data_IF_364176785770
#
_entry.id   IF_364176785770
#
_cell.length_a   1.000
_cell.length_b   1.000
_cell.length_c   1.000
_cell.angle_alpha   90.00
_cell.angle_beta   90.00
_cell.angle_gamma   90.00
#
_symmetry.space_group_name_H-M   'P 1'
#
loop_
_entity.id
_entity.type
_entity.pdbx_description
1 polymer ?
#
# COMPACT_ATOMS: atom_id res chain seq x y z
N UNK A 1 -65.62 -55.82 -14.28
CA UNK A 1 -64.41 -55.75 -13.47
C UNK A 1 -63.10 -54.59 -14.57
N UNK A 2 -63.31 -53.22 -13.85
CA UNK A 2 -62.91 -52.14 -14.05
C UNK A 2 -61.78 -51.90 -13.23
N UNK A 3 -60.26 -51.67 -13.95
CA UNK A 3 -58.99 -51.41 -13.35
C UNK A 3 -59.23 -50.31 -13.13
N UNK A 4 -58.71 -49.87 -11.87
CA UNK A 4 -58.71 -48.27 -11.50
C UNK A 4 -57.24 -47.92 -11.71
N UNK A 5 -56.66 -47.36 -12.48
CA UNK A 5 -54.96 -46.89 -12.46
C UNK A 5 -55.19 -45.75 -11.93
N UNK A 6 -54.26 -45.89 -10.66
CA UNK A 6 -53.86 -44.53 -9.79
C UNK A 6 -52.49 -44.00 -10.59
N UNK A 7 -52.98 -43.01 -10.92
CA UNK A 7 -51.20 -41.81 -11.33
C UNK A 7 -51.15 -40.67 -10.62
N UNK A 8 -50.14 -41.33 -10.11
CA UNK A 8 -48.90 -40.76 -9.08
C UNK A 8 -47.72 -39.38 -9.18
N UNK A 9 -48.41 -38.15 -9.02
CA UNK A 9 -48.02 -37.04 -10.02
C UNK A 9 -47.02 -36.55 -8.79
N UNK A 10 -45.14 -37.36 -9.09
CA UNK A 10 -44.43 -36.34 -8.70
C UNK A 10 -44.50 -35.53 -8.88
N UNK A 11 -44.33 -34.20 -7.65
CA UNK A 11 -43.73 -33.15 -7.66
C UNK A 11 -42.61 -32.80 -7.55
N UNK A 12 -42.02 -32.40 -8.68
CA UNK A 12 -40.56 -32.11 -8.60
C UNK A 12 -40.07 -30.62 -7.81
N UNK A 13 -39.60 -30.24 -6.99
CA UNK A 13 -39.23 -29.22 -6.48
C UNK A 13 -38.14 -28.84 -6.96
N UNK A 14 -38.03 -27.41 -7.42
CA UNK A 14 -37.66 -26.70 -8.25
C UNK A 14 -36.08 -26.13 -6.98
N UNK A 15 -35.09 -26.58 -6.89
CA UNK A 15 -34.09 -26.00 -5.67
C UNK A 15 -33.99 -24.75 -6.75
N UNK A 16 -34.13 -23.71 -6.19
CA UNK A 16 -33.13 -22.14 -6.73
C UNK A 16 -32.15 -21.93 -5.91
N UNK A 17 -31.22 -22.73 -6.03
CA UNK A 17 -30.27 -22.11 -5.78
C UNK A 17 -29.65 -21.21 -6.27
N UNK A 18 -30.04 -20.37 -4.97
CA UNK A 18 -29.32 -18.73 -5.29
C UNK A 18 -27.34 -18.75 -5.21
N UNK A 19 -27.13 -18.90 -6.12
CA UNK A 19 -26.07 -18.89 -6.76
C UNK A 19 -25.72 -17.80 -6.10
N UNK A 20 -24.92 -17.18 -4.91
CA UNK A 20 -24.20 -16.28 -4.98
C UNK A 20 -22.87 -15.89 -5.44
N UNK A 21 -23.16 -15.22 -6.44
CA UNK A 21 -21.29 -14.68 -7.07
C UNK A 21 -20.49 -14.32 -6.16
N UNK A 22 -19.94 -14.89 -5.52
CA UNK A 22 -18.56 -14.84 -4.92
C UNK A 22 -17.40 -13.61 -5.80
N UNK A 23 -18.06 -12.37 -4.93
CA UNK A 23 -17.26 -11.41 -5.71
C UNK A 23 -15.92 -11.30 -5.48
N UNK A 24 -15.52 -11.96 -6.79
CA UNK A 24 -13.48 -11.77 -6.90
C UNK A 24 -13.29 -11.06 -6.08
N UNK A 25 -12.75 -11.33 -4.59
CA UNK A 25 -11.91 -10.28 -4.06
C UNK A 25 -10.66 -10.11 -5.03
N UNK A 26 -10.57 -8.27 -5.26
CA UNK A 26 -9.15 -8.04 -6.02
C UNK A 26 -8.31 -8.55 -5.24
N UNK A 27 -7.30 -8.79 -6.28
CA UNK A 27 -6.23 -9.65 -6.08
C UNK A 27 -5.08 -8.51 -5.11
N UNK A 28 -4.41 -9.13 -4.00
CA UNK A 28 -3.15 -8.46 -3.27
C UNK A 28 -1.98 -8.87 -3.52
N UNK A 29 -1.01 -7.66 -3.46
CA UNK A 29 0.30 -8.25 -4.07
C UNK A 29 1.54 -7.97 -2.75
N UNK A 30 2.19 -8.68 -2.58
CA UNK A 30 3.26 -8.82 -1.23
C UNK A 30 4.48 -9.28 -2.17
N UNK A 31 5.19 -7.94 -1.35
CA UNK A 31 6.52 -7.90 -1.91
C UNK A 31 7.81 -8.14 -0.63
N UNK A 32 7.90 -9.03 -1.17
CA UNK A 32 9.54 -10.31 0.25
C UNK A 32 10.07 -9.56 -0.41
N UNK A 33 10.85 -8.99 0.62
CA UNK A 33 12.12 -8.18 0.75
C UNK A 33 13.23 -9.77 0.49
N UNK A 34 13.42 -10.02 1.55
CA UNK A 34 14.50 -11.16 1.67
C UNK A 34 14.26 -12.53 0.67
N UNK A 35 13.32 -12.74 0.39
CA UNK A 35 13.21 -13.85 -0.72
C UNK A 35 12.57 -13.24 -2.09
N UNK A 36 13.12 -12.29 -2.34
CA UNK A 36 13.01 -11.65 -3.63
C UNK A 36 11.77 -11.85 -4.44
N UNK A 37 10.51 -12.14 -4.22
CA UNK A 37 9.13 -11.99 -4.78
C UNK A 37 8.41 -11.23 -4.61
N UNK A 38 7.63 -11.44 -5.56
CA UNK A 38 6.33 -10.77 -5.31
C UNK A 38 5.21 -11.67 -5.35
N UNK A 39 4.86 -12.21 -3.98
CA UNK A 39 3.47 -12.91 -4.14
C UNK A 39 2.64 -12.36 -4.58
N UNK A 40 1.16 -13.05 -5.26
CA UNK A 40 -0.47 -12.66 -5.82
C UNK A 40 -1.22 -13.47 -4.62
N UNK A 41 -2.28 -12.64 -3.79
CA UNK A 41 -3.14 -13.45 -2.92
C UNK A 41 -4.29 -13.08 -3.23
N UNK A 42 -5.33 -14.24 -3.62
CA UNK A 42 -6.38 -14.63 -4.01
C UNK A 42 -7.00 -14.92 -3.08
N UNK A 43 -8.70 -15.15 -2.74
CA UNK A 43 -9.47 -15.76 -2.37
C UNK A 43 -8.60 -16.70 -1.11
N UNK A 44 -8.17 -15.46 -0.38
CA UNK A 44 -7.34 -15.99 1.09
C UNK A 44 -6.11 -16.74 1.25
N UNK A 45 -5.61 -16.65 -0.65
CA UNK A 45 -3.96 -18.01 -0.42
C UNK A 45 -3.22 -17.51 -1.54
N UNK A 46 -2.11 -17.91 -1.68
CA UNK A 46 -1.27 -17.12 -2.75
C UNK A 46 -1.36 -18.20 -4.28
N UNK A 47 -1.96 -17.27 -4.99
CA UNK A 47 -2.69 -17.51 -6.42
C UNK A 47 -1.56 -17.69 -7.42
N UNK A 48 -0.20 -17.08 -6.98
CA UNK A 48 0.92 -16.94 -8.39
C UNK A 48 2.16 -16.24 -7.28
N UNK A 49 3.56 -16.53 -7.92
CA UNK A 49 4.97 -16.11 -7.51
C UNK A 49 5.52 -15.47 -8.70
N UNK A 50 6.01 -14.47 -8.59
CA UNK A 50 7.19 -14.00 -9.52
C UNK A 50 8.30 -13.58 -8.95
N UNK A 51 9.67 -14.46 -9.18
CA UNK A 51 10.79 -13.99 -9.10
C UNK A 51 11.27 -12.57 -9.35
N UNK A 52 11.99 -11.91 -8.24
CA UNK A 52 12.14 -10.61 -8.62
C UNK A 52 13.36 -10.77 -7.84
N UNK A 53 14.73 -9.15 -9.14
CA UNK A 53 15.33 -9.04 -8.25
C UNK A 53 16.18 -8.73 -6.54
N UNK A 54 17.43 -9.03 -6.39
CA UNK A 54 17.51 -8.58 -4.40
C UNK A 54 16.82 -7.38 -4.25
N UNK A 55 16.54 -7.73 -2.81
CA UNK A 55 16.27 -6.79 -1.84
C UNK A 55 14.69 -5.63 -2.34
N UNK A 56 13.90 -6.06 -2.95
CA UNK A 56 12.79 -5.32 -3.58
C UNK A 56 12.11 -4.55 -2.16
N UNK A 57 11.76 -2.91 -1.83
CA UNK A 57 11.32 -2.16 -1.25
C UNK A 57 10.06 -1.58 -1.24
N UNK A 58 10.09 -1.13 -2.24
CA UNK A 58 8.76 -0.53 -2.55
C UNK A 58 8.07 -0.61 -3.47
N UNK A 59 6.70 -0.89 -3.84
CA UNK A 59 5.88 -1.06 -5.08
C UNK A 59 5.31 -0.10 -4.90
N UNK A 60 4.50 0.34 -6.38
CA UNK A 60 3.39 0.85 -7.33
C UNK A 60 3.24 0.34 -7.80
N UNK A 61 1.11 0.57 -8.58
CA UNK A 61 0.91 0.43 -9.77
C UNK A 61 0.36 1.81 -10.01
N UNK A 62 -0.30 1.32 -11.73
CA UNK A 62 -0.63 1.88 -12.61
C UNK A 62 -2.24 1.62 -12.94
N UNK A 63 -2.44 2.36 -13.36
CA UNK A 63 -4.39 1.72 -14.01
C UNK A 63 -4.81 0.85 -14.51
N UNK A 64 -3.44 0.40 -15.64
CA UNK A 64 -3.42 -0.55 -16.32
C UNK A 64 -3.08 -2.08 -15.96
N UNK A 65 -3.05 -1.77 -14.48
CA UNK A 65 -2.56 -3.19 -13.58
C UNK A 65 -0.81 -3.22 -13.89
N UNK A 66 -0.20 -2.44 -14.12
CA UNK A 66 1.38 -2.77 -14.38
C UNK A 66 1.86 -2.41 -13.22
N UNK A 67 2.91 -3.15 -12.28
CA UNK A 67 3.38 -3.16 -10.86
C UNK A 67 5.04 -2.84 -11.49
N UNK A 68 5.27 -1.54 -10.45
CA UNK A 68 6.53 -1.26 -10.42
C UNK A 68 7.16 -1.42 -8.93
N UNK A 69 8.61 -1.66 -9.03
CA UNK A 69 9.19 -2.53 -7.70
C UNK A 69 10.23 -1.36 -7.46
N UNK A 70 11.11 -1.01 -6.23
CA UNK A 70 12.38 -0.02 -6.33
C UNK A 70 12.97 -1.20 -5.92
N UNK A 71 14.20 -1.35 -6.22
CA UNK A 71 15.57 -2.19 -5.73
C UNK A 71 16.91 -0.69 -5.63
N UNK A 72 17.24 -0.64 -4.03
CA UNK A 72 17.82 0.23 -3.41
C UNK A 72 19.46 -0.23 -4.11
N UNK A 73 19.93 -1.72 -3.68
CA UNK A 73 21.34 -1.57 -3.71
C UNK A 73 21.37 -1.83 -5.58
N UNK A 74 20.26 -2.64 -6.05
CA UNK A 74 20.25 -2.70 -7.31
C UNK A 74 20.17 -1.27 -8.54
N UNK A 75 20.03 -0.37 -7.82
CA UNK A 75 19.79 0.77 -8.48
C UNK A 75 18.98 1.03 -9.40
N UNK A 76 17.87 0.05 -9.47
CA UNK A 76 16.71 -0.39 -10.51
C UNK A 76 14.82 -0.22 -10.19
N UNK A 77 14.12 -0.51 -11.10
CA UNK A 77 13.11 -0.06 -11.06
C UNK A 77 12.82 -1.53 -11.48
N UNK A 78 12.06 -2.96 -11.10
CA UNK A 78 11.53 -3.61 -12.00
C UNK A 78 10.30 -2.92 -12.60
N UNK A 79 9.59 -3.70 -13.43
CA UNK A 79 8.68 -3.11 -14.39
C UNK A 79 7.96 -5.00 -14.01
N UNK A 80 6.54 -5.61 -13.91
CA UNK A 80 5.86 -6.22 -14.18
C UNK A 80 4.69 -5.51 -15.07
N UNK A 81 4.47 -6.46 -15.88
CA UNK A 81 3.15 -6.51 -16.47
C UNK A 81 2.72 -7.79 -17.12
N UNK A 82 1.33 -7.74 -17.48
CA UNK A 82 0.46 -9.15 -16.76
C UNK A 82 0.89 -9.58 -18.36
N UNK A 83 1.41 -10.98 -18.36
CA UNK A 83 1.72 -12.04 -19.10
C UNK A 83 2.96 -11.69 -19.70
N UNK A 84 3.91 -10.75 -19.44
CA UNK A 84 5.25 -10.42 -19.62
C UNK A 84 6.29 -10.88 -18.93
N UNK A 85 7.44 -11.07 -19.26
CA UNK A 85 8.29 -10.96 -17.95
C UNK A 85 8.78 -10.04 -17.48
N UNK A 86 9.32 -9.84 -16.39
CA UNK A 86 9.56 -8.64 -15.49
C UNK A 86 11.06 -7.65 -16.14
N UNK A 87 10.71 -6.78 -16.68
CA UNK A 87 12.32 -6.14 -17.10
C UNK A 87 12.53 -5.08 -15.68
N UNK A 88 14.21 -4.47 -15.77
CA UNK A 88 14.58 -3.72 -15.26
C UNK A 88 14.67 -2.74 -15.85
N UNK A 89 14.87 -0.78 -15.20
CA UNK A 89 15.32 0.04 -15.30
C UNK A 89 16.44 0.39 -14.77
N UNK A 90 17.35 0.86 -15.13
CA UNK A 90 18.50 1.46 -14.18
C UNK A 90 17.92 2.65 -14.19
N UNK A 91 18.42 3.13 -12.34
CA UNK A 91 17.77 4.46 -12.13
C UNK A 91 18.82 5.10 -11.71
N UNK A 92 19.58 5.81 -12.01
CA UNK A 92 20.73 6.51 -10.80
C UNK A 92 20.47 6.62 -9.58
N UNK A 93 20.91 6.29 -8.38
CA UNK A 93 20.81 6.54 -7.04
C UNK A 93 20.80 5.23 -6.29
N UNK A 94 19.85 5.45 -5.37
CA UNK A 94 19.50 4.68 -4.60
C UNK A 94 18.07 4.65 -4.56
N UNK A 95 16.86 3.97 -5.22
CA UNK A 95 15.65 3.92 -5.46
C UNK A 95 15.08 3.25 -4.17
N UNK A 96 14.17 4.12 -3.07
CA UNK A 96 13.41 3.60 -2.14
C UNK A 96 12.19 3.93 -2.86
N UNK A 97 11.49 4.66 -2.13
CA UNK A 97 10.18 5.42 -1.88
C UNK A 97 9.56 4.97 -3.89
N UNK A 98 8.83 5.09 -4.20
CA UNK A 98 7.62 4.94 -5.60
C UNK A 98 6.08 5.24 -5.46
N UNK A 99 6.01 6.15 -6.77
CA UNK A 99 5.39 6.01 -7.07
C UNK A 99 4.87 6.45 -8.20
N UNK A 100 3.67 5.56 -9.10
CA UNK A 100 3.18 5.84 -10.59
C UNK A 100 2.39 6.96 -10.78
N UNK A 101 2.55 7.34 -12.09
CA UNK A 101 1.16 8.23 -12.84
C UNK A 101 0.22 7.52 -12.92
N UNK A 102 -0.64 8.10 -12.78
CA UNK A 102 -2.73 7.38 -13.29
C UNK A 102 -2.23 6.28 -14.71
N UNK A 103 -1.95 7.27 -15.67
CA UNK A 103 -1.79 7.09 -16.84
C UNK A 103 -0.37 5.84 -17.12
N UNK A 104 0.50 5.63 -16.71
CA UNK A 104 1.70 5.04 -16.02
C UNK A 104 2.79 5.18 -17.11
N UNK A 105 2.79 6.59 -17.42
CA UNK A 105 3.79 7.15 -18.43
C UNK A 105 5.23 7.62 -17.39
N UNK A 106 4.70 7.80 -16.32
CA UNK A 106 5.96 8.40 -15.66
C UNK A 106 6.30 7.57 -14.00
N UNK A 107 7.48 7.42 -13.68
CA UNK A 107 7.55 7.00 -12.35
C UNK A 107 8.55 8.14 -11.39
N UNK A 108 7.71 8.20 -9.96
CA UNK A 108 8.13 9.46 -9.46
C UNK A 108 9.33 8.15 -8.83
N UNK A 109 10.89 8.40 -8.57
CA UNK A 109 11.29 7.45 -7.53
C UNK A 109 12.03 8.45 -6.41
N UNK A 110 11.92 8.05 -5.18
CA UNK A 110 12.78 9.07 -4.26
C UNK A 110 14.37 8.03 -4.37
N UNK A 111 15.45 8.98 -4.37
CA UNK A 111 16.57 8.76 -4.08
C UNK A 111 16.82 8.68 -2.71
N UNK A 112 17.24 7.18 -2.05
CA UNK A 112 17.17 7.76 -0.54
C UNK A 112 18.53 8.82 -0.15
N UNK A 113 19.93 8.11 -0.74
CA UNK A 113 21.03 8.74 -0.36
C UNK A 113 21.22 9.94 -1.45
N UNK A 114 20.50 10.36 -2.51
CA UNK A 114 20.54 11.60 -3.41
C UNK A 114 19.75 12.51 -2.87
N UNK A 115 18.94 12.70 -1.85
CA UNK A 115 18.34 13.76 -1.08
C UNK A 115 17.26 14.43 -1.89
N UNK A 116 16.62 13.52 -3.26
CA UNK A 116 16.28 14.08 -4.69
C UNK A 116 14.95 13.36 -4.70
N UNK A 117 13.91 13.11 -5.62
CA UNK A 117 13.01 12.78 -6.28
C UNK A 117 13.35 12.83 -8.06
N UNK A 118 13.71 11.74 -8.83
CA UNK A 118 13.61 11.37 -10.21
C UNK A 118 12.02 11.35 -10.82
N UNK A 119 11.59 12.31 -11.89
CA UNK A 119 10.51 11.38 -12.94
C UNK A 119 11.37 10.93 -13.68
N UNK A 120 11.32 8.90 -14.08
CA UNK A 120 11.46 9.08 -14.97
C UNK A 120 10.83 7.94 -15.63
N UNK A 121 10.98 8.06 -17.24
CA UNK A 121 9.85 7.50 -18.00
C UNK A 121 9.52 5.88 -17.76
N UNK A 122 8.30 5.71 -17.79
CA UNK A 122 8.25 4.05 -17.20
C UNK A 122 8.60 3.61 -18.16
N UNK A 123 8.37 3.63 -19.66
CA UNK A 123 9.41 3.02 -20.82
C UNK A 123 10.56 2.60 -20.48
N UNK A 124 11.31 3.55 -20.37
CA UNK A 124 12.79 3.86 -20.61
C UNK A 124 13.80 3.48 -19.71
N UNK A 125 13.30 4.23 -18.87
CA UNK A 125 14.15 4.20 -17.07
C UNK A 125 14.66 5.96 -17.55
N UNK A 126 14.53 6.30 -19.03
CA UNK A 126 15.07 7.94 -18.86
C UNK A 126 14.60 8.68 -17.56
N UNK A 127 15.43 9.55 -17.45
CA UNK A 127 15.28 10.73 -16.23
C UNK A 127 14.73 12.07 -16.80
N UNK A 128 13.69 12.84 -16.89
CA UNK A 128 13.13 13.25 -17.33
C UNK A 128 13.04 14.35 -16.30
N UNK A 129 13.15 14.66 -14.98
CA UNK A 129 12.99 16.05 -14.58
C UNK A 129 13.76 15.22 -12.93
N UNK A 130 13.90 16.71 -12.00
CA UNK A 130 14.58 16.03 -10.40
C UNK A 130 14.18 17.04 -9.94
N UNK A 131 13.48 17.07 -8.60
CA UNK A 131 13.48 17.36 -7.51
C UNK A 131 14.00 17.30 -6.27
N UNK A 132 14.93 18.42 -5.57
CA UNK A 132 15.45 18.37 -4.28
C UNK A 132 14.25 18.07 -3.63
N UNK A 133 14.68 17.15 -2.50
CA UNK A 133 13.59 16.99 -1.32
C UNK A 133 14.98 17.51 -0.01
N UNK A 134 14.12 16.67 1.10
CA UNK A 134 14.92 16.72 2.02
C UNK A 134 15.75 15.21 2.08
N UNK A 135 16.50 14.36 3.68
CA UNK A 135 17.06 14.08 3.75
C UNK A 135 16.10 12.22 3.90
N UNK A 136 16.65 11.20 3.30
CA UNK A 136 16.16 9.64 3.18
C UNK A 136 14.84 10.04 2.48
N UNK A 137 14.66 10.49 1.36
CA UNK A 137 13.16 10.19 0.84
C UNK A 137 12.35 8.60 1.28
N UNK A 138 11.73 8.45 1.88
CA UNK A 138 11.21 7.47 2.34
C UNK A 138 10.08 6.66 1.08
N UNK A 139 9.06 6.98 1.41
CA UNK A 139 7.50 7.24 1.03
C UNK A 139 6.81 7.85 0.00
N UNK A 140 6.09 7.72 -1.42
CA UNK A 140 5.92 8.67 -2.18
C UNK A 140 4.26 8.57 -2.12
N UNK A 141 3.41 9.17 -1.87
CA UNK A 141 2.12 9.54 -2.43
C UNK A 141 1.96 10.43 -3.45
N UNK A 142 0.91 9.94 -4.57
CA UNK A 142 0.28 11.31 -5.89
C UNK A 142 -0.58 11.84 -5.66
N UNK A 143 -0.86 13.00 -5.18
CA UNK A 143 -2.48 13.24 -5.45
C UNK A 143 -2.79 13.18 -6.89
N UNK A 144 -4.15 13.09 -7.42
CA UNK A 144 -5.00 13.51 -8.80
C UNK A 144 -4.82 15.17 -9.26
N UNK A 145 -4.44 15.96 -8.18
CA UNK A 145 -3.89 17.30 -8.67
C UNK A 145 -2.43 17.16 -9.38
N UNK A 146 -1.91 16.07 -9.96
CA UNK A 146 -0.57 15.80 -9.78
C UNK A 146 0.75 16.49 -8.48
N UNK A 147 0.59 16.36 -7.23
CA UNK A 147 1.35 16.89 -6.00
C UNK A 147 1.54 15.53 -5.95
N UNK A 148 2.90 15.36 -5.40
CA UNK A 148 3.57 14.41 -5.24
C UNK A 148 4.45 14.99 -3.64
N UNK A 149 3.87 13.64 -2.49
CA UNK A 149 4.03 13.87 -1.45
C UNK A 149 5.10 13.16 -0.73
N UNK A 150 6.29 13.60 -0.05
CA UNK A 150 7.25 12.67 -0.18
C UNK A 150 8.12 13.20 1.50
N UNK A 151 8.09 11.71 2.05
CA UNK A 151 8.44 11.64 3.70
C UNK A 151 9.93 11.50 3.69
N UNK A 152 10.47 12.80 3.85
CA UNK A 152 11.82 12.78 4.21
C UNK A 152 12.14 12.60 5.88
N UNK A 153 12.15 11.53 5.76
CA UNK A 153 12.64 10.80 7.16
C UNK A 153 13.76 11.38 7.99
N UNK A 154 15.07 11.84 7.62
CA UNK A 154 15.76 12.46 8.40
C UNK A 154 15.26 13.91 8.54
N UNK A 155 14.56 14.52 7.72
CA UNK A 155 14.28 16.03 7.95
C UNK A 155 13.09 16.45 8.36
N UNK A 156 12.43 15.25 9.23
CA UNK A 156 10.93 15.29 10.03
C UNK A 156 10.05 16.50 9.34
N UNK A 157 9.94 16.51 8.04
CA UNK A 157 8.92 16.71 7.30
C UNK A 157 8.47 15.72 6.14
N UNK A 158 7.38 16.45 5.32
CA UNK A 158 6.77 16.21 4.09
C UNK A 158 7.50 17.35 3.19
N UNK A 159 8.21 16.97 2.05
CA UNK A 159 7.78 17.95 1.34
C UNK A 159 6.90 17.57 -0.13
N UNK A 160 6.48 18.78 -0.69
CA UNK A 160 5.32 18.74 -1.76
C UNK A 160 6.05 19.15 -3.24
N UNK A 161 5.73 18.25 -3.82
CA UNK A 161 5.99 18.85 -5.38
C UNK A 161 5.38 18.55 -6.63
N UNK A 162 4.92 19.64 -6.95
CA UNK A 162 4.12 19.82 -8.18
C UNK A 162 5.65 19.00 -9.46
N UNK A 163 4.37 17.96 -9.92
CA UNK A 163 5.03 16.89 -10.68
C UNK A 163 5.21 17.20 -12.61
N UNK A 164 4.36 18.72 -12.75
CA UNK A 164 4.50 19.03 -13.82
C UNK A 164 5.66 19.33 -14.04
N UNK A 165 5.97 20.44 -12.98
CA UNK A 165 7.60 21.40 -13.09
C UNK A 165 8.89 20.60 -12.47
N UNK A 166 8.49 19.54 -12.03
CA UNK A 166 9.46 19.00 -11.19
C UNK A 166 9.96 20.09 -10.02
N UNK A 167 9.38 21.20 -8.94
CA UNK A 167 9.77 21.86 -8.55
C UNK A 167 9.43 21.75 -6.92
N UNK A 168 9.33 21.41 -6.10
CA UNK A 168 9.08 22.11 -4.11
C UNK A 168 8.37 22.82 -4.08
N UNK A 169 6.92 22.55 -4.01
CA UNK A 169 6.13 24.01 -3.55
C UNK A 169 5.89 24.23 -1.92
N UNK A 170 5.91 22.78 -1.35
CA UNK A 170 5.99 23.36 0.17
C UNK A 170 6.15 22.34 0.89
N UNK A 171 7.08 22.36 2.41
CA UNK A 171 7.67 21.46 3.15
C UNK A 171 6.60 21.74 4.14
N UNK A 172 6.20 20.64 4.76
CA UNK A 172 5.74 20.66 5.85
C UNK A 172 5.69 19.81 7.37
N UNK A 173 6.07 20.43 8.33
CA UNK A 173 6.90 19.80 9.57
C UNK A 173 6.05 18.34 10.00
N UNK A 174 6.78 17.30 10.73
CA UNK A 174 5.85 16.17 11.38
C UNK A 174 6.93 15.87 12.13
N UNK A 175 6.45 15.01 12.98
CA UNK A 175 6.95 13.82 13.68
C UNK A 175 8.40 13.67 13.60
N UNK A 176 8.95 12.64 14.37
CA UNK A 176 10.49 12.25 13.95
C UNK A 176 10.12 10.82 13.06
N UNK A 177 11.30 10.73 12.29
CA UNK A 177 11.39 9.80 11.08
C UNK A 177 10.21 9.50 10.37
N UNK A 178 9.46 11.14 9.77
CA UNK A 178 8.20 10.12 8.94
C UNK A 178 8.32 9.13 7.90
N UNK A 179 7.95 7.76 7.72
CA UNK A 179 8.03 6.79 6.84
C UNK A 179 7.18 6.90 5.55
N UNK A 180 5.38 6.33 6.40
CA UNK A 180 5.19 5.49 5.23
C UNK A 180 3.89 7.30 5.36
N UNK A 181 3.19 7.37 3.73
CA UNK A 181 2.00 8.18 4.05
C UNK A 181 0.84 7.38 3.28
N UNK A 182 -0.09 8.20 3.31
CA UNK A 182 -1.56 7.76 3.03
C UNK A 182 -2.51 8.49 3.04
N UNK A 183 -2.87 8.55 1.66
CA UNK A 183 -3.91 10.20 1.29
C UNK A 183 -5.13 8.96 1.97
N UNK A 184 -6.26 10.46 2.49
CA UNK A 184 -7.85 9.85 2.39
C UNK A 184 -8.01 9.69 0.79
N UNK A 185 -9.24 8.83 1.05
CA UNK A 185 -10.02 8.96 -0.16
C UNK A 185 -10.65 9.85 -0.77
N UNK A 186 -10.98 10.62 -0.22
CA UNK A 186 -11.32 12.47 -0.42
C UNK A 186 -10.09 13.10 -1.11
N UNK A 187 -8.59 12.65 -0.89
CA UNK A 187 -7.67 13.54 -0.90
C UNK A 187 -7.71 14.96 -0.11
N UNK A 188 -8.45 15.20 0.97
CA UNK A 188 -8.64 16.58 1.87
C UNK A 188 -7.46 16.39 3.39
N UNK A 189 -7.02 14.71 3.33
CA UNK A 189 -6.02 14.72 4.16
C UNK A 189 -5.06 13.50 4.06
N UNK A 190 -3.78 13.91 4.25
CA UNK A 190 -2.55 12.95 3.95
C UNK A 190 -1.96 12.63 5.62
N UNK A 191 -2.42 11.74 5.94
CA UNK A 191 -1.61 10.72 6.86
C UNK A 191 -0.44 10.14 6.90
N UNK A 192 0.78 10.92 7.59
CA UNK A 192 1.38 10.33 8.28
C UNK A 192 2.43 9.76 8.92
N UNK A 193 2.79 8.53 9.18
CA UNK A 193 3.31 7.66 10.15
C UNK A 193 4.97 7.87 10.58
N UNK A 194 4.82 8.35 12.02
CA UNK A 194 6.40 9.18 12.87
C UNK A 194 7.01 7.66 13.13
N UNK A 195 7.82 7.43 12.40
CA UNK A 195 8.07 6.02 13.41
C UNK A 195 9.10 6.34 14.38
N UNK A 196 9.90 7.11 14.74
CA UNK A 196 10.52 7.68 16.07
C UNK A 196 9.79 8.71 17.11
N UNK A 197 8.85 8.79 16.85
CA UNK A 197 7.90 9.74 17.65
C UNK A 197 6.61 8.90 18.25
N UNK A 198 6.57 7.99 17.05
CA UNK A 198 5.29 6.90 17.92
C UNK A 198 3.91 7.33 17.79
N UNK A 199 3.68 8.79 17.21
CA UNK A 199 2.70 9.13 15.98
C UNK A 199 2.45 9.52 14.66
N UNK A 200 1.22 10.24 14.36
CA UNK A 200 0.49 9.94 12.85
C UNK A 200 0.85 11.74 13.03
N UNK A 201 0.56 12.20 12.09
CA UNK A 201 0.93 13.82 11.52
C UNK A 201 -0.64 13.50 10.87
N UNK A 202 -1.57 14.54 10.65
CA UNK A 202 -2.51 14.65 9.93
C UNK A 202 -2.24 16.02 9.24
N UNK A 203 -1.88 16.25 7.88
CA UNK A 203 -1.84 17.21 7.24
C UNK A 203 -2.99 17.44 6.17
N UNK A 204 -3.52 18.93 6.06
CA UNK A 204 -4.93 18.97 5.42
C UNK A 204 -4.00 19.62 3.98
N UNK A 205 -4.76 18.90 2.77
CA UNK A 205 -3.65 18.43 1.83
C UNK A 205 -4.03 20.10 0.73
N UNK A 206 -5.13 21.00 1.07
CA UNK A 206 -5.60 22.19 0.63
C UNK A 206 -4.74 23.26 0.77
N UNK A 207 -4.47 23.31 2.15
CA UNK A 207 -3.70 24.79 2.99
C UNK A 207 -1.90 24.10 3.24
N UNK A 208 -2.16 22.64 2.65
CA UNK A 208 -0.37 22.16 3.16
C UNK A 208 -0.05 22.29 4.49
N UNK A 209 -0.62 22.49 5.27
CA UNK A 209 -0.37 22.46 6.40
C UNK A 209 -1.11 21.14 7.58
N UNK A 210 -0.20 21.15 8.70
CA UNK A 210 -0.16 19.85 9.73
C UNK A 210 -1.04 20.61 10.97
N UNK A 211 -2.46 20.08 10.58
CA UNK A 211 -3.57 20.32 11.65
C UNK A 211 -3.06 19.60 13.17
N UNK A 212 -3.08 18.41 12.76
CA UNK A 212 -3.19 17.36 13.79
C UNK A 212 -2.02 16.76 14.17
N UNK A 213 -1.26 16.45 15.31
CA UNK A 213 -0.43 15.18 15.84
C UNK A 213 -0.79 14.11 16.98
N UNK A 214 -1.52 12.75 16.25
CA UNK A 214 -1.87 12.06 17.65
C UNK A 214 -1.37 10.77 17.79
N UNK A 215 -0.84 10.13 19.16
CA UNK A 215 -0.54 9.03 18.96
C UNK A 215 -0.76 7.81 18.52
N UNK A 216 0.16 7.21 17.84
CA UNK A 216 -0.18 6.06 16.82
C UNK A 216 0.20 4.31 17.13
N UNK A 217 1.33 4.36 18.19
CA UNK A 217 1.57 3.32 18.85
C UNK A 217 2.94 3.66 18.85
N UNK A 218 3.96 2.10 19.51
CA UNK A 218 5.01 2.24 19.12
C UNK A 218 5.89 1.70 18.01
N UNK A 219 6.78 1.94 17.37
CA UNK A 219 7.34 2.31 16.20
C UNK A 219 5.94 2.40 14.69
N UNK A 220 5.41 3.35 14.78
CA UNK A 220 4.32 2.93 13.42
C UNK A 220 5.33 2.98 11.88
N UNK A 221 4.72 2.00 11.42
CA UNK A 221 5.76 2.17 9.76
C UNK A 221 4.53 2.13 8.83
N UNK A 222 3.73 1.42 8.23
CA UNK A 222 2.58 1.73 7.78
C UNK A 222 1.01 2.06 8.24
N UNK A 223 0.93 2.86 6.70
CA UNK A 223 -0.42 3.39 6.89
C UNK A 223 -1.12 3.38 6.02
N UNK A 224 -2.56 2.71 6.15
CA UNK A 224 -3.48 3.00 5.44
C UNK A 224 -5.28 3.40 5.59
N UNK A 225 -5.65 3.82 4.67
CA UNK A 225 -6.85 4.40 4.86
C UNK A 225 -8.00 3.26 4.63
N UNK A 226 -9.50 2.78 5.19
CA UNK A 226 -10.47 2.58 4.80
C UNK A 226 -11.36 3.22 3.47
N UNK A 227 -12.35 2.34 2.74
CA UNK A 227 -12.45 3.08 1.11
C UNK A 227 -13.38 4.14 1.56
N UNK A 228 -14.09 3.92 2.98
CA UNK A 228 -14.88 5.15 3.09
C UNK A 228 -14.25 6.18 3.85
N UNK A 229 -13.20 6.10 4.15
CA UNK A 229 -12.36 7.32 4.99
C UNK A 229 -12.38 7.29 6.16
N UNK A 230 -13.57 6.53 6.78
CA UNK A 230 -13.43 6.40 8.38
C UNK A 230 -12.49 6.57 9.33
N UNK A 231 -11.82 4.97 8.95
CA UNK A 231 -11.06 4.60 9.79
C UNK A 231 -9.38 4.82 9.21
N UNK A 232 -8.04 5.01 9.60
CA UNK A 232 -6.57 5.17 9.61
C UNK A 232 -6.43 3.84 10.36
N UNK A 233 -5.72 3.13 9.47
CA UNK A 233 -4.76 1.76 10.12
C UNK A 233 -3.27 2.16 10.17
N UNK A 234 -2.98 1.68 11.49
CA UNK A 234 -1.31 1.99 11.40
C UNK A 234 -0.70 0.76 11.98
N UNK A 235 0.20 0.45 11.20
CA UNK A 235 0.95 -1.00 12.11
C UNK A 235 2.07 -0.24 12.47
N UNK A 236 2.31 -1.52 13.79
CA UNK A 236 3.31 -1.02 14.94
C UNK A 236 4.47 -1.89 15.13
N UNK A 237 5.33 -1.72 14.31
CA UNK A 237 6.25 -2.86 14.52
C UNK A 237 6.96 -3.20 16.19
N UNK A 238 7.16 -2.71 17.11
CA UNK A 238 7.13 -2.86 17.96
C UNK A 238 6.36 -3.49 19.03
N UNK A 239 5.30 -3.13 18.53
CA UNK A 239 3.70 -3.94 19.75
C UNK A 239 2.84 -5.09 19.01
N UNK A 240 3.84 -5.50 17.71
CA UNK A 240 2.95 -6.55 16.75
C UNK A 240 0.77 -6.45 16.53
N UNK A 241 0.84 -5.61 16.62
CA UNK A 241 -0.20 -4.70 16.17
C UNK A 241 -0.69 -3.60 15.16
N UNK A 242 -1.59 -3.41 15.13
CA UNK A 242 -2.54 -2.53 14.05
C UNK A 242 -3.40 -1.60 15.13
N UNK A 243 -2.91 -0.74 14.73
CA UNK A 243 -3.79 1.02 16.03
C UNK A 243 -5.11 1.03 14.49
N UNK A 244 -5.94 0.83 15.13
CA UNK A 244 -7.03 1.59 14.21
C UNK A 244 -7.42 3.12 14.78
N UNK A 245 -7.62 3.86 13.90
CA UNK A 245 -8.18 5.60 14.37
C UNK A 245 -9.39 5.87 13.71
N UNK A 246 -9.92 6.70 14.28
CA UNK A 246 -11.29 7.47 14.09
C UNK A 246 -10.74 8.57 12.96
N UNK A 247 -11.16 8.65 11.91
CA UNK A 247 -10.47 9.91 10.66
C UNK A 247 -10.77 11.25 11.44
N UNK A 248 -12.01 11.15 11.88
CA UNK A 248 -12.89 12.36 12.01
C UNK A 248 -12.67 13.10 13.71
N UNK A 249 -12.50 11.92 14.86
CA UNK A 249 -12.22 12.25 16.13
C UNK A 249 -10.96 12.51 16.63
N UNK A 250 -10.00 11.58 15.57
CA UNK A 250 -8.29 11.44 15.68
C UNK A 250 -7.94 10.68 17.13
N UNK A 251 -9.03 9.87 17.12
CA UNK A 251 -8.88 8.72 18.53
C UNK A 251 -9.00 7.36 18.31
N UNK A 252 -8.09 6.40 18.95
CA UNK A 252 -8.10 4.76 18.56
C UNK A 252 -9.22 4.27 19.35
N UNK A 253 -9.37 3.64 18.26
CA UNK A 253 -10.94 3.20 18.45
C UNK A 253 -10.77 1.34 18.56
N UNK A 254 -9.47 0.85 18.29
CA UNK A 254 -9.11 -0.71 18.29
C UNK A 254 -7.80 -0.47 18.22
N UNK A 255 -7.43 -2.31 18.51
CA UNK A 255 -5.83 -1.76 18.34
C UNK A 255 -6.10 -3.72 18.18
N UNK A 256 -5.39 -4.07 17.08
CA UNK A 256 -5.72 -5.48 16.30
C UNK A 256 -3.97 -6.12 16.66
N UNK A 257 -4.54 -7.12 17.70
CA UNK A 257 -3.03 -8.40 17.41
C UNK A 257 -2.83 -8.46 15.77
N UNK A 258 -1.58 -8.68 15.41
CA UNK A 258 -1.02 -9.55 14.23
C UNK A 258 0.11 -10.32 14.68
N UNK A 259 0.87 -10.57 13.16
CA UNK A 259 2.09 -11.05 13.60
C UNK A 259 3.44 -10.13 13.59
N UNK A 260 4.77 -10.46 14.28
CA UNK A 260 5.48 -9.57 14.45
C UNK A 260 6.47 -8.98 13.64
N UNK A 261 6.45 -7.75 13.99
CA UNK A 261 7.35 -7.01 13.07
C UNK A 261 6.39 -6.51 11.97
N UNK A 262 4.69 -6.25 12.14
CA UNK A 262 4.56 -5.51 11.33
C UNK A 262 4.70 -4.28 10.17
N UNK A 263 4.76 -4.44 9.05
CA UNK A 263 5.55 -3.30 8.51
C UNK A 263 4.49 -2.79 7.23
N UNK A 264 4.28 -2.94 5.59
CA UNK A 264 3.35 -2.59 4.92
C UNK A 264 2.16 -2.96 5.41
N UNK A 265 0.76 -2.66 4.76
CA UNK A 265 -0.30 -2.33 5.01
C UNK A 265 -1.40 -1.80 3.67
N UNK A 266 -2.72 -2.73 3.65
CA UNK A 266 -3.31 -2.45 2.44
C UNK A 266 -4.78 -2.58 2.86
N UNK A 267 -5.44 -2.04 2.53
CA UNK A 267 -7.28 -2.36 2.81
C UNK A 267 -7.73 -2.60 1.43
N UNK A 268 -8.27 -3.47 1.06
CA UNK A 268 -9.15 -4.01 0.15
C UNK A 268 -10.42 -4.64 0.59
N UNK A 269 -11.47 -3.96 0.10
CA UNK A 269 -13.07 -4.43 0.17
C UNK A 269 -13.10 -4.47 1.54
N UNK A 270 -13.58 -5.12 2.18
CA UNK A 270 -14.14 -5.77 3.82
C UNK A 270 -12.76 -5.70 4.73
N UNK A 271 -11.37 -5.88 4.15
CA UNK A 271 -10.49 -6.71 4.85
C UNK A 271 -9.52 -5.64 5.08
N UNK A 272 -8.23 -5.80 5.93
CA UNK A 272 -7.09 -5.56 5.74
C UNK A 272 -6.08 -6.53 5.66
N UNK A 273 -4.60 -6.12 4.85
CA UNK A 273 -3.71 -7.34 4.90
C UNK A 273 -2.65 -6.44 5.23
N UNK A 274 -1.44 -6.91 6.16
CA UNK A 274 -0.64 -6.31 6.38
C UNK A 274 0.78 -7.54 6.42
N UNK A 275 1.98 -6.80 5.79
CA UNK A 275 2.82 -8.02 6.17
C UNK A 275 3.87 -8.03 6.94
N UNK A 276 3.84 -8.71 7.72
CA UNK A 276 4.61 -9.45 9.06
C UNK A 276 5.82 -10.01 8.73
N UNK A 277 7.20 -9.06 9.14
CA UNK A 277 8.31 -8.80 8.16
C UNK A 277 9.43 -10.36 9.38
N UNK A 278 8.90 -10.27 10.22
CA UNK A 278 9.58 -12.08 11.21
C UNK A 278 8.83 -13.29 11.36
N UNK A 279 7.67 -13.54 10.76
CA UNK A 279 7.10 -14.55 10.60
C UNK A 279 6.21 -15.06 9.44
N UNK A 280 7.04 -14.05 8.16
CA UNK A 280 6.69 -14.53 6.68
C UNK A 280 5.39 -15.17 6.38
N UNK A 281 4.44 -14.36 6.69
CA UNK A 281 3.22 -14.07 6.69
C UNK A 281 2.41 -12.96 6.25
N UNK A 282 1.47 -13.00 5.95
CA UNK A 282 0.85 -11.91 5.81
C UNK A 282 -1.13 -12.20 7.01
N UNK A 283 -0.84 -11.47 8.08
CA UNK A 283 -2.31 -10.94 9.00
C UNK A 283 -3.18 -10.92 7.56
N UNK A 284 -5.09 -11.29 7.70
CA UNK A 284 -5.84 -10.55 7.27
C UNK A 284 -7.01 -10.23 8.52
N UNK A 285 -6.82 -9.04 8.04
CA UNK A 285 -8.14 -8.54 9.26
C UNK A 285 -9.53 -8.07 9.01
N UNK A 286 -10.65 -8.28 9.27
CA UNK A 286 -11.98 -7.86 9.25
C UNK A 286 -12.20 -6.88 9.49
N UNK A 287 -12.50 -5.93 8.84
CA UNK A 287 -12.98 -4.57 9.13
C UNK A 287 -14.23 -4.36 9.84
N UNK A 288 -14.91 -5.34 10.00
CA UNK A 288 -16.30 -5.39 10.78
C UNK A 288 -16.12 -5.88 11.98
N UNK A 289 -15.51 -6.29 12.42
CA UNK A 289 -14.95 -6.83 13.76
C UNK A 289 -13.77 -6.34 14.20
N UNK A 290 -12.80 -6.12 13.97
CA UNK A 290 -11.36 -5.48 14.08
C UNK A 290 -10.67 -6.80 14.33
N UNK A 291 -10.72 -7.94 13.54
CA UNK A 291 -10.39 -8.99 14.34
C UNK A 291 -8.94 -9.91 13.34
N UNK A 292 -8.05 -10.32 13.69
CA UNK A 292 -7.27 -11.42 12.63
C UNK A 292 -8.47 -12.51 12.33
N UNK A 293 -8.38 -12.72 11.11
CA UNK A 293 -9.14 -13.87 10.89
C UNK A 293 -8.56 -14.72 9.87
N UNK A 294 -7.44 -14.53 9.15
CA UNK A 294 -6.25 -15.55 8.94
C UNK A 294 -4.71 -15.26 8.83
N UNK A 295 -4.36 -16.00 8.59
CA UNK A 295 -2.51 -15.46 8.12
C UNK A 295 -2.01 -16.68 7.12
N UNK A 296 -2.17 -15.88 6.05
CA UNK A 296 -1.10 -16.66 4.80
C UNK A 296 0.55 -16.13 4.44
N UNK A 297 1.14 -17.83 4.42
CA UNK A 297 2.02 -17.76 4.59
C UNK A 297 2.75 -17.16 3.01
N UNK A 298 4.24 -16.89 2.95
CA UNK A 298 4.81 -15.77 1.75
C UNK A 298 6.34 -16.23 1.71
N UNK A 299 6.73 -15.44 0.78
CA UNK A 299 8.56 -15.89 1.27
C UNK A 299 9.07 -14.65 2.22
N UNK A 300 10.02 -14.94 2.66
CA UNK A 300 10.70 -14.15 3.61
C UNK A 300 10.52 -12.86 3.49
N UNK A 301 10.83 -12.21 4.84
CA UNK A 301 10.64 -10.77 4.97
C UNK A 301 9.51 -9.92 4.29
N UNK A 302 8.26 -10.45 4.37
CA UNK A 302 7.25 -9.56 3.71
C UNK A 302 7.10 -7.98 4.00
N UNK A 303 7.64 -6.91 3.37
CA UNK A 303 7.60 -5.88 3.34
C UNK A 303 6.44 -4.89 2.73
N UNK A 304 5.82 -4.74 1.85
CA UNK A 304 4.99 -4.11 1.20
C UNK A 304 3.70 -5.06 0.72
N UNK A 305 2.53 -4.53 1.25
CA UNK A 305 1.17 -4.71 0.59
C UNK A 305 1.05 -4.08 -0.39
N UNK A 306 0.43 -3.77 -1.93
CA UNK A 306 0.18 -3.05 -2.40
C UNK A 306 -1.57 -3.61 -3.18
N UNK A 307 -2.41 -2.80 -3.50
CA UNK A 307 -4.13 -3.22 -3.70
C UNK A 307 -3.82 -2.84 -5.50
N UNK A 308 -3.69 -3.78 -6.16
CA UNK A 308 -3.72 -2.90 -7.75
C UNK A 308 -5.22 -2.90 -8.02
N UNK A 309 -5.44 -1.05 -8.57
CA UNK A 309 -6.63 -1.16 -9.14
C UNK A 309 -6.97 0.35 -8.29
N UNK A 310 -6.37 0.31 -6.81
CA UNK A 310 -6.33 1.95 -6.22
C UNK A 310 -4.80 2.24 -6.74
N UNK A 311 -5.00 3.81 -7.06
CA UNK A 311 -3.86 4.53 -7.35
C UNK A 311 -2.95 4.53 -5.72
N UNK A 312 -1.69 4.48 -6.04
CA UNK A 312 -0.71 4.37 -4.53
C UNK A 312 -1.61 6.11 -3.98
N UNK A 313 -2.49 5.35 -2.80
CA UNK A 313 -3.25 6.29 -2.08
C UNK A 313 -2.23 6.32 -0.39
#
# INVERSE_FOLDING_TARGET
MRHLRLIATLALAAATGTGGASASADPVWVVSQQGAELARIEAGTVAGRIPLGPAPVAAAADRAGRLYLTHPDGRAVTVVEPGKPPRRLPVPGQAFGLAASPDGAHLFVGDWSGDRVLRISAATGAVEGTAAVGHEPAHLVLDRRGRLYVADRESRQVSVIDTGTMTRVAVVPTGEAPFALALAPDEASLYVANVRSGDLTVIDTATLRARATVPAGRMPYGVAVTGDGSRILVTNQHAAAVTVIDAARLEIVATVAVGPYPEGIAVVGPRAYVANWFSDDVSVIDLATWRETARIKVAEGPRTVLAPGEPAR
#
